data_IF_709452846408
#
_entry.id   IF_709452846408
#
_cell.length_a   1.000
_cell.length_b   1.000
_cell.length_c   1.000
_cell.angle_alpha   90.00
_cell.angle_beta   90.00
_cell.angle_gamma   90.00
#
_symmetry.space_group_name_H-M   'P 1'
#
loop_
_entity.id
_entity.type
_entity.pdbx_description
1 polymer ?
2 polymer ?
3 water ?
#
# COMPACT_ATOMS: atom_id res chain seq x y z
N UNK A 1 -14.44 15.03 -8.82
CA UNK A 1 -13.22 15.11 -7.96
C UNK A 1 -12.80 16.58 -7.83
N UNK A 2 -13.29 17.25 -6.80
CA UNK A 2 -13.13 18.72 -6.59
C UNK A 2 -12.49 18.97 -5.23
N UNK A 3 -11.96 20.19 -4.99
CA UNK A 3 -11.42 20.52 -3.68
C UNK A 3 -12.51 20.48 -2.61
N UNK A 4 -12.07 20.31 -1.37
CA UNK A 4 -12.98 20.37 -0.22
C UNK A 4 -12.20 20.46 1.06
N UNK A 5 -12.91 20.44 2.16
CA UNK A 5 -12.33 20.57 3.51
C UNK A 5 -12.72 19.31 4.24
N UNK A 6 -11.74 18.62 4.78
CA UNK A 6 -12.03 17.39 5.51
C UNK A 6 -12.75 17.78 6.79
N UNK A 7 -13.71 16.95 7.15
CA UNK A 7 -14.49 17.14 8.37
C UNK A 7 -14.51 15.79 9.06
N UNK A 8 -14.75 15.80 10.36
CA UNK A 8 -15.02 14.58 11.12
C UNK A 8 -13.84 14.18 11.95
N UNK A 9 -14.06 13.23 12.83
CA UNK A 9 -13.13 12.96 13.95
C UNK A 9 -12.51 11.59 13.80
N UNK A 10 -13.03 10.76 12.88
CA UNK A 10 -12.70 9.33 12.85
C UNK A 10 -12.97 8.72 14.21
N UNK A 11 -12.29 7.63 14.54
CA UNK A 11 -12.55 6.86 15.76
C UNK A 11 -11.24 6.61 16.48
N UNK A 12 -11.28 6.46 17.82
CA UNK A 12 -10.12 5.98 18.56
C UNK A 12 -9.74 4.63 17.96
N UNK A 13 -8.47 4.49 17.61
CA UNK A 13 -7.91 3.22 17.09
C UNK A 13 -6.67 2.93 17.92
N UNK A 14 -6.62 1.72 18.47
CA UNK A 14 -5.41 1.18 19.15
C UNK A 14 -5.03 -0.12 18.43
N UNK A 15 -3.80 -0.56 18.65
CA UNK A 15 -3.28 -1.82 18.07
C UNK A 15 -3.28 -1.78 16.55
N UNK A 16 -3.48 -2.95 15.94
CA UNK A 16 -3.24 -3.16 14.49
C UNK A 16 -4.43 -2.60 13.73
N UNK A 17 -4.32 -1.34 13.36
CA UNK A 17 -5.44 -0.56 12.83
C UNK A 17 -6.07 -1.30 11.65
N UNK A 18 -5.26 -1.73 10.68
CA UNK A 18 -5.79 -2.27 9.40
C UNK A 18 -6.07 -3.76 9.50
N UNK A 19 -5.83 -4.40 10.65
CA UNK A 19 -6.21 -5.81 10.86
C UNK A 19 -7.67 -5.99 10.45
N UNK A 20 -8.53 -5.04 10.80
CA UNK A 20 -9.98 -5.10 10.53
C UNK A 20 -10.35 -4.66 9.12
N UNK A 21 -9.40 -4.14 8.35
CA UNK A 21 -9.63 -3.62 6.98
C UNK A 21 -10.09 -4.77 6.08
N UNK A 22 -9.77 -6.01 6.44
CA UNK A 22 -10.02 -7.24 5.65
C UNK A 22 -11.33 -7.90 6.08
N UNK A 23 -12.17 -7.19 6.85
CA UNK A 23 -13.43 -7.78 7.37
C UNK A 23 -14.54 -6.74 7.28
N UNK A 24 -15.75 -7.22 6.98
CA UNK A 24 -17.02 -6.44 6.99
C UNK A 24 -16.84 -5.06 6.41
N UNK A 25 -17.08 -4.03 7.22
CA UNK A 25 -17.15 -2.61 6.76
C UNK A 25 -15.76 -1.98 6.81
N UNK A 26 -14.70 -2.75 7.03
CA UNK A 26 -13.34 -2.18 7.12
C UNK A 26 -13.16 -1.47 8.45
N UNK A 27 -12.26 -0.51 8.51
CA UNK A 27 -11.93 0.14 9.80
C UNK A 27 -12.13 1.63 9.65
N UNK A 28 -12.52 2.31 10.74
CA UNK A 28 -12.67 3.74 10.68
C UNK A 28 -11.28 4.39 10.58
N UNK A 29 -11.29 5.67 10.28
CA UNK A 29 -10.05 6.48 10.24
C UNK A 29 -9.66 6.76 11.68
N UNK A 30 -8.41 6.49 12.07
CA UNK A 30 -7.98 6.76 13.43
C UNK A 30 -8.17 8.26 13.72
N UNK A 31 -8.66 8.56 14.91
CA UNK A 31 -8.90 9.95 15.35
C UNK A 31 -7.64 10.79 15.18
N UNK A 32 -6.45 10.25 15.45
CA UNK A 32 -5.20 11.03 15.37
C UNK A 32 -4.90 11.34 13.90
N UNK A 33 -5.39 10.52 12.98
CA UNK A 33 -5.25 10.76 11.52
C UNK A 33 -6.30 11.82 11.13
N UNK A 34 -7.54 11.65 11.58
CA UNK A 34 -8.58 12.67 11.41
C UNK A 34 -7.99 14.01 11.86
N UNK A 35 -7.25 14.01 12.98
CA UNK A 35 -6.66 15.23 13.56
C UNK A 35 -5.76 15.93 12.53
N UNK A 36 -5.12 15.18 11.64
CA UNK A 36 -4.14 15.71 10.67
C UNK A 36 -4.82 16.17 9.39
N UNK A 37 -6.12 15.90 9.25
CA UNK A 37 -6.82 16.15 7.97
C UNK A 37 -7.96 17.12 8.21
N UNK A 38 -8.66 16.93 9.32
CA UNK A 38 -9.88 17.69 9.62
C UNK A 38 -9.58 19.18 9.50
N UNK A 39 -10.43 19.88 8.76
CA UNK A 39 -10.36 21.35 8.66
C UNK A 39 -9.36 21.80 7.62
N UNK A 40 -8.60 20.89 7.05
CA UNK A 40 -7.65 21.28 6.00
C UNK A 40 -8.36 21.21 4.65
N UNK A 41 -7.85 22.00 3.72
CA UNK A 41 -8.31 21.97 2.32
C UNK A 41 -7.60 20.81 1.65
N UNK A 42 -8.33 20.08 0.83
CA UNK A 42 -7.81 19.07 -0.10
C UNK A 42 -8.17 19.48 -1.49
N UNK A 43 -7.22 19.36 -2.41
CA UNK A 43 -7.42 19.86 -3.79
C UNK A 43 -8.15 18.81 -4.60
N UNK A 44 -8.12 17.57 -4.11
CA UNK A 44 -8.62 16.40 -4.84
C UNK A 44 -8.65 15.23 -3.88
N UNK A 45 -9.28 14.16 -4.33
CA UNK A 45 -9.26 12.91 -3.57
C UNK A 45 -7.81 12.46 -3.42
N UNK A 46 -7.05 12.52 -4.50
CA UNK A 46 -5.63 12.14 -4.46
C UNK A 46 -4.94 12.91 -3.34
N UNK A 47 -5.16 14.22 -3.27
CA UNK A 47 -4.48 15.05 -2.26
C UNK A 47 -4.86 14.55 -0.88
N UNK A 48 -6.13 14.30 -0.66
CA UNK A 48 -6.59 13.80 0.64
C UNK A 48 -5.96 12.44 0.91
N UNK A 49 -6.03 11.56 -0.08
CA UNK A 49 -5.51 10.20 0.09
C UNK A 49 -4.02 10.30 0.44
N UNK A 50 -3.31 11.16 -0.25
CA UNK A 50 -1.85 11.32 0.01
C UNK A 50 -1.66 11.81 1.43
N UNK A 51 -2.35 12.86 1.82
CA UNK A 51 -2.11 13.44 3.15
C UNK A 51 -2.52 12.42 4.20
N UNK A 52 -3.55 11.64 3.88
CA UNK A 52 -4.05 10.57 4.75
C UNK A 52 -2.90 9.60 5.03
N UNK A 53 -2.34 9.08 3.97
CA UNK A 53 -1.30 8.04 4.13
C UNK A 53 -0.03 8.67 4.69
N UNK A 54 0.27 9.91 4.32
CA UNK A 54 1.42 10.62 4.91
C UNK A 54 1.19 10.71 6.41
N UNK A 55 -0.01 11.04 6.83
CA UNK A 55 -0.33 11.18 8.27
C UNK A 55 -0.15 9.82 8.93
N UNK A 56 -0.60 8.76 8.27
CA UNK A 56 -0.48 7.39 8.83
C UNK A 56 1.00 7.11 8.99
N UNK A 57 1.79 7.36 7.95
CA UNK A 57 3.25 7.08 7.98
C UNK A 57 3.89 7.93 9.07
N UNK A 58 3.33 9.09 9.37
CA UNK A 58 3.88 10.04 10.35
C UNK A 58 3.39 9.71 11.77
N UNK A 59 2.57 8.69 11.90
CA UNK A 59 2.04 8.25 13.22
C UNK A 59 2.80 7.00 13.62
N UNK A 60 3.75 7.10 14.56
CA UNK A 60 4.55 5.95 14.95
C UNK A 60 3.72 4.70 15.27
N UNK A 61 2.62 4.87 16.00
CA UNK A 61 1.79 3.75 16.51
C UNK A 61 0.95 3.13 15.41
N UNK A 62 0.75 3.82 14.28
CA UNK A 62 0.07 3.21 13.12
C UNK A 62 1.12 2.66 12.16
N UNK A 63 2.16 3.42 11.89
CA UNK A 63 3.10 3.08 10.79
C UNK A 63 3.87 1.82 11.20
N UNK A 64 4.01 1.56 12.50
CA UNK A 64 4.77 0.39 12.99
C UNK A 64 4.14 -0.90 12.45
N UNK A 65 2.87 -0.87 12.02
CA UNK A 65 2.16 -2.07 11.50
C UNK A 65 2.38 -2.21 10.00
N UNK A 66 3.24 -1.37 9.44
CA UNK A 66 3.61 -1.39 8.00
C UNK A 66 5.09 -1.64 7.92
N UNK A 67 5.46 -2.42 6.92
CA UNK A 67 6.88 -2.70 6.68
C UNK A 67 7.43 -1.59 5.79
N UNK A 68 8.70 -1.67 5.43
CA UNK A 68 9.46 -0.47 5.01
C UNK A 68 8.94 0.04 3.68
N UNK A 69 8.68 -0.81 2.70
CA UNK A 69 8.21 -0.31 1.37
C UNK A 69 6.83 0.32 1.56
N UNK A 70 5.94 -0.32 2.32
CA UNK A 70 4.62 0.29 2.55
C UNK A 70 4.82 1.64 3.22
N UNK A 71 5.61 1.69 4.27
CA UNK A 71 5.82 2.93 5.05
C UNK A 71 6.45 3.97 4.13
N UNK A 72 7.42 3.58 3.33
CA UNK A 72 8.11 4.50 2.41
C UNK A 72 7.08 5.09 1.47
N UNK A 73 6.26 4.23 0.88
CA UNK A 73 5.23 4.69 -0.05
C UNK A 73 4.29 5.64 0.66
N UNK A 74 3.90 5.29 1.87
CA UNK A 74 2.95 6.13 2.63
C UNK A 74 3.56 7.49 2.91
N UNK A 75 4.86 7.59 3.13
CA UNK A 75 5.51 8.90 3.36
C UNK A 75 5.42 9.73 2.08
N UNK A 76 5.24 9.08 0.93
CA UNK A 76 5.05 9.73 -0.38
C UNK A 76 3.56 9.91 -0.65
N UNK A 77 2.71 9.52 0.29
CA UNK A 77 1.26 9.63 0.17
C UNK A 77 0.67 8.49 -0.63
N UNK A 78 1.44 7.43 -0.86
CA UNK A 78 0.97 6.30 -1.67
C UNK A 78 0.28 5.27 -0.77
N UNK A 79 -0.85 4.78 -1.24
CA UNK A 79 -1.66 3.78 -0.52
C UNK A 79 -0.79 2.56 -0.32
N UNK A 80 -0.71 2.05 0.91
CA UNK A 80 0.03 0.82 1.15
C UNK A 80 -0.66 -0.33 0.42
N UNK A 81 0.15 -1.25 -0.06
CA UNK A 81 -0.34 -2.53 -0.58
C UNK A 81 -0.90 -3.33 0.58
N UNK A 82 -1.98 -4.04 0.30
CA UNK A 82 -2.51 -5.03 1.25
C UNK A 82 -1.72 -6.29 1.03
N UNK A 83 -1.80 -7.24 1.98
CA UNK A 83 -1.33 -8.58 1.70
C UNK A 83 -2.02 -9.05 0.43
N UNK A 84 -1.32 -9.88 -0.32
CA UNK A 84 -1.82 -10.42 -1.59
C UNK A 84 -3.21 -11.03 -1.39
N UNK A 85 -3.43 -11.72 -0.27
CA UNK A 85 -4.67 -12.47 0.02
C UNK A 85 -5.85 -11.50 0.03
N UNK A 86 -5.57 -10.22 0.27
CA UNK A 86 -6.61 -9.18 0.45
C UNK A 86 -6.73 -8.34 -0.81
N UNK A 87 -5.93 -8.63 -1.82
CA UNK A 87 -5.99 -7.91 -3.11
C UNK A 87 -7.13 -8.51 -3.95
N UNK A 88 -7.71 -7.68 -4.80
CA UNK A 88 -8.75 -8.10 -5.75
C UNK A 88 -8.29 -7.66 -7.14
N UNK A 89 -7.55 -8.57 -7.77
CA UNK A 89 -6.92 -8.36 -9.09
C UNK A 89 -6.12 -7.08 -9.10
N UNK A 90 -6.49 -6.16 -9.99
CA UNK A 90 -5.81 -4.87 -10.18
C UNK A 90 -5.76 -4.07 -8.90
N UNK A 91 -6.73 -4.27 -8.00
CA UNK A 91 -6.83 -3.49 -6.74
C UNK A 91 -6.01 -4.19 -5.67
N UNK A 92 -4.91 -3.56 -5.27
CA UNK A 92 -3.93 -4.20 -4.36
C UNK A 92 -3.56 -3.27 -3.21
N UNK A 93 -4.17 -2.10 -3.15
CA UNK A 93 -3.86 -1.08 -2.11
C UNK A 93 -4.99 -1.07 -1.11
N UNK A 94 -4.69 -0.72 0.12
CA UNK A 94 -5.73 -0.34 1.09
C UNK A 94 -6.57 0.75 0.46
N UNK A 95 -7.87 0.51 0.43
CA UNK A 95 -8.85 1.43 -0.17
C UNK A 95 -9.41 2.29 0.94
N UNK A 96 -9.53 3.57 0.68
CA UNK A 96 -10.33 4.45 1.56
C UNK A 96 -11.72 4.48 0.95
N UNK A 97 -12.67 3.84 1.64
CA UNK A 97 -14.03 3.62 1.13
C UNK A 97 -14.93 4.71 1.69
N UNK A 98 -15.75 5.28 0.83
CA UNK A 98 -16.84 6.21 1.23
C UNK A 98 -18.05 5.38 1.60
N UNK A 99 -18.37 5.33 2.90
CA UNK A 99 -19.44 4.45 3.45
C UNK A 99 -20.75 4.83 2.77
N UNK A 100 -21.08 6.12 2.81
CA UNK A 100 -22.15 6.69 1.95
C UNK A 100 -21.46 7.08 0.65
N UNK A 101 -21.87 6.47 -0.45
CA UNK A 101 -21.24 6.69 -1.76
C UNK A 101 -21.40 8.16 -2.15
N UNK A 102 -20.38 8.72 -2.76
CA UNK A 102 -20.37 10.13 -3.23
C UNK A 102 -21.57 10.33 -4.15
N UNK A 103 -21.83 9.36 -5.02
CA UNK A 103 -22.96 9.34 -5.99
C UNK A 103 -24.31 9.42 -5.26
N UNK A 104 -24.35 9.01 -3.99
CA UNK A 104 -25.59 9.04 -3.15
C UNK A 104 -25.50 10.17 -2.12
N UNK A 105 -24.70 11.19 -2.38
CA UNK A 105 -24.57 12.38 -1.52
C UNK A 105 -23.59 12.15 -0.38
N UNK A 106 -22.79 11.09 -0.47
CA UNK A 106 -21.68 10.87 0.48
C UNK A 106 -20.71 12.02 0.41
N UNK A 107 -20.20 12.45 1.57
CA UNK A 107 -19.20 13.54 1.67
C UNK A 107 -17.84 12.94 1.33
N UNK A 108 -17.20 13.47 0.31
CA UNK A 108 -15.89 12.95 -0.18
C UNK A 108 -14.88 13.06 0.96
N UNK A 109 -14.85 14.18 1.65
CA UNK A 109 -13.78 14.47 2.62
C UNK A 109 -14.31 14.41 4.04
N UNK A 110 -15.48 13.81 4.25
CA UNK A 110 -15.93 13.57 5.63
C UNK A 110 -15.24 12.29 6.09
N UNK A 111 -14.34 12.49 7.03
CA UNK A 111 -13.49 11.42 7.59
C UNK A 111 -14.38 10.35 8.21
N UNK A 112 -15.53 10.73 8.77
CA UNK A 112 -16.43 9.75 9.42
C UNK A 112 -17.19 8.97 8.35
N UNK A 113 -17.11 9.40 7.10
CA UNK A 113 -17.70 8.67 5.96
C UNK A 113 -16.67 7.71 5.35
N UNK A 114 -15.49 7.62 5.96
CA UNK A 114 -14.40 6.83 5.37
C UNK A 114 -14.16 5.57 6.20
N UNK A 115 -13.91 4.49 5.50
CA UNK A 115 -13.43 3.25 6.11
C UNK A 115 -12.23 2.81 5.30
N UNK A 116 -11.22 2.30 5.95
CA UNK A 116 -10.13 1.66 5.17
C UNK A 116 -10.49 0.18 5.03
N UNK A 117 -10.37 -0.30 3.81
CA UNK A 117 -10.77 -1.67 3.45
C UNK A 117 -9.67 -2.24 2.58
N UNK A 118 -9.51 -3.55 2.63
CA UNK A 118 -8.74 -4.23 1.60
C UNK A 118 -9.57 -4.22 0.33
N UNK A 119 -8.94 -4.32 -0.85
CA UNK A 119 -9.69 -4.45 -2.10
C UNK A 119 -10.71 -5.58 -2.03
N UNK A 120 -10.32 -6.69 -1.43
CA UNK A 120 -11.19 -7.90 -1.32
C UNK A 120 -12.49 -7.49 -0.62
N UNK A 121 -12.40 -6.74 0.48
CA UNK A 121 -13.59 -6.27 1.20
C UNK A 121 -14.26 -5.16 0.39
N UNK A 122 -13.47 -4.24 -0.13
CA UNK A 122 -13.94 -3.01 -0.82
C UNK A 122 -14.83 -3.37 -1.99
N UNK A 123 -14.43 -4.38 -2.78
CA UNK A 123 -15.10 -4.75 -4.05
C UNK A 123 -16.46 -5.40 -3.75
N UNK A 124 -16.66 -5.87 -2.51
CA UNK A 124 -17.93 -6.49 -2.06
C UNK A 124 -18.91 -5.39 -1.66
N UNK A 125 -18.45 -4.13 -1.66
CA UNK A 125 -19.30 -2.91 -1.69
C UNK A 125 -19.04 -2.19 -3.02
N UNK B 1 6.72 -6.61 -18.04
CA UNK B 1 6.80 -7.43 -19.28
C UNK B 1 8.15 -8.16 -19.33
N UNK B 2 9.18 -7.60 -18.71
CA UNK B 2 10.57 -8.14 -18.68
C UNK B 2 10.67 -9.31 -17.70
N UNK B 3 11.15 -10.46 -18.15
CA UNK B 3 11.33 -11.66 -17.30
C UNK B 3 12.56 -11.47 -16.42
N UNK B 4 12.66 -12.23 -15.34
CA UNK B 4 13.87 -12.28 -14.49
C UNK B 4 15.10 -12.49 -15.38
N UNK B 5 15.01 -13.42 -16.32
CA UNK B 5 16.14 -13.82 -17.19
C UNK B 5 16.54 -12.66 -18.11
N UNK B 6 15.65 -11.68 -18.30
CA UNK B 6 15.90 -10.47 -19.13
C UNK B 6 16.60 -9.42 -18.29
N UNK B 7 16.66 -9.57 -16.97
CA UNK B 7 17.33 -8.60 -16.09
C UNK B 7 18.69 -9.13 -15.67
N UNK B 8 19.65 -8.24 -15.50
CA UNK B 8 20.80 -8.51 -14.63
C UNK B 8 20.29 -8.44 -13.20
N UNK B 9 20.98 -9.11 -12.28
CA UNK B 9 20.61 -9.05 -10.86
C UNK B 9 20.65 -7.60 -10.39
N UNK B 10 21.72 -6.86 -10.72
CA UNK B 10 21.89 -5.46 -10.27
C UNK B 10 20.70 -4.65 -10.76
N UNK B 11 20.31 -4.89 -12.02
CA UNK B 11 19.18 -4.21 -12.71
C UNK B 11 17.90 -4.46 -11.91
N UNK B 12 17.65 -5.72 -11.60
CA UNK B 12 16.44 -6.13 -10.85
C UNK B 12 16.51 -5.60 -9.42
N UNK B 13 17.70 -5.70 -8.83
CA UNK B 13 17.94 -5.25 -7.44
C UNK B 13 17.65 -3.75 -7.35
N UNK B 14 18.06 -3.01 -8.37
CA UNK B 14 17.81 -1.55 -8.51
C UNK B 14 16.31 -1.30 -8.40
N UNK B 15 15.49 -2.07 -9.15
CA UNK B 15 14.00 -1.93 -9.11
C UNK B 15 13.54 -2.09 -7.66
N UNK B 16 13.96 -3.16 -7.01
CA UNK B 16 13.52 -3.46 -5.62
C UNK B 16 13.95 -2.30 -4.75
N UNK B 17 15.20 -1.88 -4.89
CA UNK B 17 15.80 -0.80 -4.08
C UNK B 17 14.94 0.44 -4.18
N UNK B 18 14.45 0.75 -5.38
CA UNK B 18 13.58 1.93 -5.62
C UNK B 18 12.44 1.92 -4.61
N UNK B 19 11.81 0.77 -4.39
CA UNK B 19 10.63 0.70 -3.49
C UNK B 19 11.01 1.09 -2.07
N UNK B 20 12.23 0.81 -1.64
CA UNK B 20 12.68 1.15 -0.26
C UNK B 20 13.17 2.59 -0.21
N UNK B 21 13.74 3.08 -1.31
CA UNK B 21 14.66 4.26 -1.27
C UNK B 21 14.15 5.42 -2.12
N UNK B 22 13.31 5.17 -3.14
CA UNK B 22 12.89 6.20 -4.12
C UNK B 22 11.53 6.75 -3.67
N UNK B 23 11.32 8.04 -3.89
CA UNK B 23 9.98 8.66 -3.76
C UNK B 23 9.29 8.62 -5.12
N UNK B 24 8.16 7.93 -5.18
CA UNK B 24 7.34 7.83 -6.39
C UNK B 24 6.36 8.98 -6.40
N UNK B 25 6.21 9.60 -7.56
CA UNK B 25 5.33 10.77 -7.78
C UNK B 25 3.87 10.33 -7.79
N UNK B 26 3.59 9.06 -7.95
CA UNK B 26 2.20 8.57 -8.02
C UNK B 26 2.16 7.09 -7.70
N UNK B 27 0.99 6.60 -7.37
CA UNK B 27 0.81 5.15 -7.17
C UNK B 27 1.09 4.43 -8.48
N UNK B 28 0.71 5.01 -9.60
CA UNK B 28 0.89 4.37 -10.92
C UNK B 28 2.39 4.15 -11.13
N UNK B 29 3.20 5.17 -10.84
CA UNK B 29 4.64 5.11 -11.11
C UNK B 29 5.23 3.99 -10.25
N UNK B 30 4.84 3.95 -8.98
CA UNK B 30 5.37 2.91 -8.08
C UNK B 30 4.89 1.55 -8.56
N UNK B 31 3.65 1.45 -9.01
CA UNK B 31 3.09 0.15 -9.43
C UNK B 31 3.92 -0.42 -10.56
N UNK B 32 4.41 0.43 -11.45
CA UNK B 32 5.22 -0.05 -12.60
C UNK B 32 6.38 -0.83 -12.02
N UNK B 33 7.02 -0.28 -11.00
CA UNK B 33 8.22 -0.93 -10.40
C UNK B 33 7.75 -2.17 -9.67
N UNK B 34 6.76 -2.04 -8.82
CA UNK B 34 6.28 -3.19 -8.01
C UNK B 34 5.97 -4.35 -8.95
N UNK B 35 5.21 -4.08 -10.01
CA UNK B 35 4.76 -5.18 -10.89
C UNK B 35 5.88 -5.64 -11.80
N UNK B 36 6.82 -4.77 -12.14
CA UNK B 36 8.00 -5.21 -12.89
C UNK B 36 8.65 -6.30 -12.06
N UNK B 37 8.73 -6.06 -10.76
CA UNK B 37 9.39 -7.01 -9.83
C UNK B 37 8.51 -8.25 -9.68
N UNK B 38 7.28 -8.05 -9.27
CA UNK B 38 6.40 -9.17 -8.85
C UNK B 38 6.07 -10.03 -10.07
N UNK B 39 5.79 -9.42 -11.21
CA UNK B 39 5.42 -10.20 -12.42
C UNK B 39 6.61 -11.05 -12.83
N UNK B 40 7.81 -10.47 -12.78
CA UNK B 40 9.05 -11.19 -13.12
C UNK B 40 9.27 -12.29 -12.10
N UNK B 41 9.11 -11.97 -10.82
CA UNK B 41 9.53 -12.87 -9.72
C UNK B 41 8.81 -14.21 -9.85
N UNK B 42 7.53 -14.19 -10.20
CA UNK B 42 6.65 -15.38 -10.19
C UNK B 42 6.66 -16.02 -8.81
N UNK B 43 6.84 -15.21 -7.80
CA UNK B 43 6.75 -15.68 -6.41
C UNK B 43 5.28 -15.86 -6.10
N UNK B 44 4.87 -17.00 -5.52
CA UNK B 44 3.47 -17.22 -5.18
C UNK B 44 2.90 -16.14 -4.25
N UNK B 45 3.77 -15.48 -3.48
CA UNK B 45 3.35 -14.51 -2.46
C UNK B 45 3.26 -13.13 -3.10
N UNK B 46 3.61 -13.02 -4.38
CA UNK B 46 3.44 -11.77 -5.13
C UNK B 46 3.99 -10.59 -4.35
N UNK B 47 3.20 -9.56 -4.19
CA UNK B 47 3.70 -8.30 -3.60
C UNK B 47 4.09 -8.51 -2.15
N UNK B 48 3.62 -9.57 -1.51
CA UNK B 48 3.93 -9.82 -0.08
C UNK B 48 5.44 -9.92 0.08
N UNK B 49 6.10 -10.44 -0.94
CA UNK B 49 7.57 -10.69 -0.87
C UNK B 49 8.28 -9.35 -0.67
N UNK B 50 7.67 -8.25 -1.12
CA UNK B 50 8.21 -6.88 -0.93
C UNK B 50 7.58 -6.26 0.31
N UNK B 51 6.25 -6.26 0.37
CA UNK B 51 5.50 -5.39 1.30
C UNK B 51 5.19 -6.07 2.61
N UNK B 52 5.24 -7.39 2.66
CA UNK B 52 4.90 -8.17 3.88
C UNK B 52 5.99 -9.18 4.15
N UNK B 53 7.23 -8.70 4.37
CA UNK B 53 8.27 -9.61 4.85
C UNK B 53 7.76 -10.18 6.18
N UNK B 54 7.92 -11.48 6.40
CA UNK B 54 7.52 -12.12 7.68
C UNK B 54 8.51 -11.63 8.75
N UNK B 55 8.21 -11.84 10.02
CA UNK B 55 9.04 -11.37 11.16
C UNK B 55 10.46 -11.92 11.00
N UNK B 56 10.58 -13.13 10.44
CA UNK B 56 11.85 -13.88 10.24
C UNK B 56 12.56 -13.45 8.95
N UNK B 57 11.96 -12.55 8.16
CA UNK B 57 12.49 -12.19 6.83
C UNK B 57 13.08 -10.79 6.89
N UNK B 58 14.09 -10.53 6.07
CA UNK B 58 14.77 -9.23 6.05
C UNK B 58 13.93 -8.26 5.22
N UNK B 59 13.54 -7.17 5.86
CA UNK B 59 12.74 -6.13 5.18
C UNK B 59 13.73 -5.19 4.49
N UNK B 60 14.23 -5.59 3.32
CA UNK B 60 15.27 -4.82 2.57
C UNK B 60 15.29 -5.24 1.11
N UNK B 61 15.89 -4.44 0.19
CA UNK B 61 15.98 -4.79 -1.23
C UNK B 61 16.73 -6.13 -1.30
N UNK B 62 17.70 -6.33 -0.42
CA UNK B 62 18.47 -7.59 -0.41
C UNK B 62 17.57 -8.75 -0.01
N UNK B 63 16.72 -8.58 1.01
CA UNK B 63 15.79 -9.63 1.47
C UNK B 63 14.83 -9.96 0.37
N UNK B 64 14.27 -8.94 -0.26
CA UNK B 64 13.31 -9.18 -1.36
C UNK B 64 14.03 -9.97 -2.45
N UNK B 65 15.21 -9.50 -2.83
CA UNK B 65 15.98 -10.14 -3.92
C UNK B 65 16.24 -11.59 -3.51
N UNK B 66 16.69 -11.81 -2.28
CA UNK B 66 16.93 -13.17 -1.77
C UNK B 66 15.64 -14.00 -1.87
N UNK B 67 14.53 -13.46 -1.39
CA UNK B 67 13.28 -14.26 -1.37
C UNK B 67 12.91 -14.63 -2.80
N UNK B 68 13.14 -13.73 -3.75
CA UNK B 68 12.80 -13.98 -5.17
C UNK B 68 13.76 -15.02 -5.72
N UNK B 69 15.03 -14.81 -5.49
CA UNK B 69 16.06 -15.71 -6.04
C UNK B 69 15.90 -17.09 -5.43
N UNK B 70 15.70 -17.16 -4.12
CA UNK B 70 15.65 -18.47 -3.45
C UNK B 70 14.45 -19.24 -3.98
N UNK B 71 13.33 -18.54 -4.10
CA UNK B 71 12.11 -19.24 -4.53
C UNK B 71 12.30 -19.76 -5.94
N UNK B 72 12.82 -18.92 -6.82
CA UNK B 72 13.01 -19.30 -8.24
C UNK B 72 14.03 -20.43 -8.32
N UNK B 73 15.13 -20.28 -7.60
CA UNK B 73 16.22 -21.27 -7.66
C UNK B 73 15.71 -22.62 -7.15
N UNK B 74 14.79 -22.62 -6.18
CA UNK B 74 14.29 -23.87 -5.55
C UNK B 74 13.14 -24.46 -6.39
N UNK B 75 12.56 -23.67 -7.30
CA UNK B 75 11.31 -24.08 -7.97
C UNK B 75 11.49 -24.07 -9.49
N UNK B 76 12.70 -24.32 -9.96
CA UNK B 76 12.92 -24.69 -11.37
C UNK B 76 12.75 -23.50 -12.28
N UNK B 77 12.92 -22.31 -11.74
CA UNK B 77 12.82 -21.09 -12.57
C UNK B 77 14.19 -20.46 -12.72
N UNK B 78 14.42 -19.83 -13.89
CA UNK B 78 15.71 -19.26 -14.21
C UNK B 78 15.97 -17.99 -13.39
N UNK B 79 17.26 -17.74 -13.20
CA UNK B 79 17.74 -16.52 -12.53
C UNK B 79 18.06 -15.46 -13.56
N UNK B 80 18.87 -14.51 -13.13
CA UNK B 80 19.18 -13.27 -13.88
C UNK B 80 20.11 -13.61 -15.03
N UNK B 81 20.14 -12.77 -16.06
CA UNK B 81 21.24 -12.83 -17.07
C UNK B 81 22.50 -12.28 -16.40
N UNK B 82 23.67 -12.80 -16.77
CA UNK B 82 24.99 -12.41 -16.24
C UNK B 82 25.18 -10.89 -16.33
#
# INVERSE_FOLDING_TARGET
DEPGVATGNGQPVTGNWLAGASQGDGVPIPSQIADQLRGKEFKSWRDFREQFWVAVANDPELVKYFRKTNAKGMRDGLSPFTPKAEQAGGRDKYAIHHVVQISQGGAVYDIDNLRVMTPKMHIQV
SKKISDHTEAEFFSLISELFNRSFSSEKERDVVVYAIVNAAQHPDGTDIIFYPKEDEEDSPEGVLKRIKEWRAANGLPGFKA
#
